data_IF_587306568752
#
_entry.id   IF_587306568752
#
_cell.length_a   1.000
_cell.length_b   1.000
_cell.length_c   1.000
_cell.angle_alpha   90.00
_cell.angle_beta   90.00
_cell.angle_gamma   90.00
#
_symmetry.space_group_name_H-M   'P 1'
#
loop_
_entity.id
_entity.type
_entity.pdbx_description
1 polymer ?
#
# COMPACT_ATOMS: atom_id res chain seq x y z
N UNK A 1 3.91 -5.36 -12.15
CA UNK A 1 4.85 -5.15 -10.80
C UNK A 1 5.66 -6.08 -10.27
N UNK A 2 6.25 -5.30 -9.36
CA UNK A 2 6.90 -6.00 -8.77
C UNK A 2 7.03 -6.20 -7.08
N UNK A 3 7.33 -6.62 -5.78
CA UNK A 3 7.72 -6.04 -4.79
C UNK A 3 8.10 -5.18 -4.45
N UNK A 4 7.45 -3.87 -3.29
CA UNK A 4 7.43 -2.27 -3.56
C UNK A 4 6.64 -1.58 -4.38
N UNK A 5 6.07 -2.11 -5.22
CA UNK A 5 5.10 -1.20 -5.78
C UNK A 5 3.90 -0.53 -5.27
N UNK A 6 3.75 0.87 -5.61
CA UNK A 6 2.76 1.70 -4.70
C UNK A 6 1.79 1.51 -6.07
N UNK A 7 0.72 1.10 -5.64
CA UNK A 7 -0.29 0.97 -6.62
C UNK A 7 -1.69 1.33 -6.20
N UNK A 8 -2.52 1.90 -6.96
CA UNK A 8 -3.90 2.10 -6.43
C UNK A 8 -4.94 1.28 -7.15
N UNK A 9 -6.24 1.22 -5.93
CA UNK A 9 -7.06 -0.12 -6.06
C UNK A 9 -8.32 0.54 -5.43
N UNK A 10 -9.63 0.03 -5.25
CA UNK A 10 -10.91 -0.02 -4.73
C UNK A 10 -11.02 -0.35 -3.82
N UNK A 11 -10.71 0.05 -2.31
CA UNK A 11 -10.82 -0.88 -0.89
C UNK A 11 -12.09 -1.09 -0.73
N UNK A 12 -12.86 -2.27 -0.05
CA UNK A 12 -14.09 -2.11 0.44
C UNK A 12 -13.69 -2.15 2.13
N UNK A 13 -14.09 -0.77 2.42
CA UNK A 13 -14.01 -0.02 3.99
C UNK A 13 -14.31 -1.44 4.72
N UNK A 14 -14.28 -1.40 6.17
CA UNK A 14 -15.23 -1.55 7.40
C UNK A 14 -16.86 -1.50 7.05
N UNK A 15 -16.84 -0.23 7.20
CA UNK A 15 -18.25 0.35 6.78
C UNK A 15 -19.10 -0.33 5.56
N UNK A 16 -18.08 -1.06 4.48
CA UNK A 16 -18.97 -0.87 3.22
C UNK A 16 -18.52 -0.08 2.05
N UNK A 17 -18.06 0.86 2.55
CA UNK A 17 -17.71 2.21 1.37
C UNK A 17 -16.61 1.63 0.66
N UNK A 18 -16.84 1.83 -0.67
CA UNK A 18 -15.82 1.62 -1.73
C UNK A 18 -14.82 2.79 -1.95
N UNK A 19 -13.41 2.93 -1.49
CA UNK A 19 -12.38 4.38 -1.83
C UNK A 19 -11.10 3.37 -2.50
N UNK A 20 -11.00 4.54 -3.36
CA UNK A 20 -9.75 4.40 -4.11
C UNK A 20 -8.71 4.75 -3.48
N UNK A 21 -7.82 3.78 -2.78
CA UNK A 21 -6.76 4.25 -1.89
C UNK A 21 -5.33 3.56 -2.15
N UNK A 22 -3.63 4.22 -2.15
CA UNK A 22 -2.58 3.25 -2.91
C UNK A 22 -2.73 2.11 -1.79
N UNK A 23 -2.02 1.41 -1.94
CA UNK A 23 -1.80 -0.69 -1.89
C UNK A 23 -0.44 -0.43 -2.16
N UNK A 24 0.74 -0.74 -1.04
CA UNK A 24 1.75 -1.30 -1.48
C UNK A 24 2.33 -2.86 -1.79
N UNK A 25 2.29 -3.24 -2.87
CA UNK A 25 2.84 -4.71 -3.56
C UNK A 25 3.98 -5.54 -2.87
N UNK A 26 3.31 -6.56 -1.55
CA UNK A 26 4.27 -7.64 -1.03
C UNK A 26 4.76 -8.39 -1.78
N UNK A 27 3.87 -9.55 -2.97
CA UNK A 27 4.78 -10.29 -3.62
C UNK A 27 3.79 -10.70 -4.70
N UNK A 28 3.95 -11.83 -5.64
CA UNK A 28 2.83 -11.93 -6.54
C UNK A 28 2.32 -13.15 -5.79
N UNK A 29 1.10 -13.53 -5.93
CA UNK A 29 0.57 -15.32 -5.47
C UNK A 29 0.03 -15.82 -6.80
N UNK A 30 0.65 -16.57 -7.23
CA UNK A 30 0.31 -17.59 -8.17
C UNK A 30 -0.99 -18.49 -7.78
N UNK A 31 -1.78 -18.92 -9.07
CA UNK A 31 -1.42 -19.21 -10.58
C UNK A 31 -1.74 -18.12 -11.12
N UNK A 32 -2.86 -16.94 -11.07
CA UNK A 32 -3.68 -15.78 -12.05
C UNK A 32 -3.19 -14.84 -11.85
N UNK A 33 -1.95 -14.73 -11.27
CA UNK A 33 -1.24 -12.93 -11.77
C UNK A 33 -2.06 -12.57 -10.28
N UNK A 34 -2.52 -12.95 -9.29
CA UNK A 34 -2.70 -11.83 -8.19
C UNK A 34 -1.75 -11.69 -7.10
N UNK A 35 -1.96 -10.21 -6.85
CA UNK A 35 -0.51 -9.66 -5.99
C UNK A 35 -1.20 -9.27 -4.37
N UNK A 36 -0.06 -9.78 -3.49
CA UNK A 36 -0.33 -9.64 -2.14
C UNK A 36 0.20 -8.57 -1.89
N UNK A 37 -0.85 -7.38 -1.26
CA UNK A 37 -0.73 -5.87 -1.33
C UNK A 37 -1.15 -5.43 0.84
N UNK A 38 0.02 -4.50 0.71
CA UNK A 38 -0.81 -3.97 2.43
C UNK A 38 -1.11 -2.63 1.86
N UNK A 39 -2.21 -1.98 2.49
CA UNK A 39 -2.92 -1.11 2.96
C UNK A 39 -2.22 0.33 3.19
N UNK A 40 -2.36 1.26 2.35
CA UNK A 40 -1.73 2.69 2.62
C UNK A 40 -3.11 4.15 3.18
N UNK A 41 -2.64 4.66 4.45
CA UNK A 41 -3.79 5.48 4.55
C UNK A 41 -2.87 6.63 5.37
N UNK A 42 -3.66 7.64 5.22
CA UNK A 42 -3.64 9.35 5.57
C UNK A 42 -4.17 9.12 7.05
N UNK A 43 -4.70 8.67 7.63
CA UNK A 43 -5.41 9.01 9.07
C UNK A 43 -4.40 8.03 10.11
N UNK A 44 -2.92 9.39 10.06
CA UNK A 44 -2.21 9.35 10.97
C UNK A 44 -2.75 9.00 12.68
N UNK A 45 -3.41 9.79 12.90
CA UNK A 45 -3.87 9.24 14.50
C UNK A 45 -4.62 8.13 14.71
N UNK A 46 -4.35 7.35 13.95
CA UNK A 46 -4.89 5.52 13.87
C UNK A 46 -3.68 5.18 13.93
N UNK A 47 -2.45 5.42 14.16
CA UNK A 47 -1.43 4.62 14.34
C UNK A 47 -1.00 3.42 15.12
N UNK A 48 -0.87 2.42 15.20
CA UNK A 48 -0.61 1.56 15.74
C UNK A 48 1.10 1.16 15.82
N UNK A 49 1.41 1.80 16.99
CA UNK A 49 3.00 1.58 17.17
C UNK A 49 3.32 0.50 16.88
N UNK A 50 4.67 -0.12 16.44
CA UNK A 50 5.26 -0.80 16.13
C UNK A 50 5.04 -1.85 15.47
N UNK A 51 4.10 -1.73 14.83
CA UNK A 51 3.15 -2.43 13.27
C UNK A 51 3.21 -1.08 12.52
N UNK A 52 2.30 -0.09 12.30
CA UNK A 52 2.52 0.52 11.73
C UNK A 52 3.46 1.52 11.11
N UNK A 53 4.27 1.17 9.61
CA UNK A 53 5.47 2.57 9.28
C UNK A 53 4.68 3.64 8.57
N UNK A 54 5.52 4.65 8.97
CA UNK A 54 5.08 5.84 9.09
C UNK A 54 6.20 6.47 8.07
N UNK A 55 5.61 7.40 7.02
CA UNK A 55 5.97 7.71 5.90
C UNK A 55 5.78 9.31 5.52
N UNK A 56 6.43 9.75 6.35
CA UNK A 56 6.17 11.41 6.56
C UNK A 56 7.12 12.01 5.26
N UNK A 57 7.26 13.55 5.30
CA UNK A 57 7.81 13.99 4.16
C UNK A 57 9.29 14.03 4.40
N UNK A 58 9.84 13.49 5.75
CA UNK A 58 11.38 13.34 5.65
C UNK A 58 11.63 11.75 5.57
N UNK A 59 10.87 11.10 5.40
CA UNK A 59 11.05 9.67 4.83
C UNK A 59 11.47 9.76 3.23
N UNK A 60 12.40 8.51 3.67
CA UNK A 60 13.46 8.09 2.06
C UNK A 60 12.86 7.54 1.21
N UNK A 61 11.59 7.28 1.46
CA UNK A 61 10.92 6.74 0.04
C UNK A 61 9.51 7.33 0.25
N UNK A 62 9.31 8.43 0.63
CA UNK A 62 8.23 9.27 0.41
C UNK A 62 7.61 10.13 -0.97
N UNK A 63 8.63 10.65 -1.37
CA UNK A 63 8.70 10.90 -3.24
C UNK A 63 8.83 9.43 -3.75
N UNK A 64 9.50 8.47 -3.36
CA UNK A 64 9.50 7.45 -4.30
C UNK A 64 8.18 6.78 -4.58
N UNK A 65 7.77 6.45 -3.29
CA UNK A 65 6.42 6.23 -2.75
C UNK A 65 5.31 6.50 -4.39
N UNK A 66 5.35 7.69 -4.17
CA UNK A 66 4.18 8.59 -5.04
C UNK A 66 3.46 9.35 -3.85
N UNK A 67 3.62 9.43 -3.01
CA UNK A 67 2.78 9.92 -1.53
C UNK A 67 2.43 11.19 -1.68
N UNK A 68 1.46 12.00 -1.64
CA UNK A 68 1.24 13.50 -1.62
C UNK A 68 1.76 13.63 0.04
N UNK A 69 1.17 13.04 0.74
CA UNK A 69 0.51 13.86 2.08
C UNK A 69 1.28 12.48 3.05
N UNK A 70 1.83 12.85 4.27
CA UNK A 70 2.11 11.60 5.07
C UNK A 70 1.41 10.72 4.97
N UNK A 71 1.64 9.44 5.56
CA UNK A 71 0.74 8.28 5.12
C UNK A 71 1.42 7.32 6.19
N UNK A 72 0.44 6.51 6.66
CA UNK A 72 1.09 4.90 7.30
C UNK A 72 0.67 3.79 6.50
N UNK A 73 2.09 2.91 5.85
CA UNK A 73 1.81 1.79 5.49
C UNK A 73 1.14 0.70 6.58
N UNK A 74 0.10 0.01 6.80
CA UNK A 74 -0.47 -0.73 7.31
C UNK A 74 -0.48 -2.58 7.32
N UNK A 75 0.81 -2.70 7.69
CA UNK A 75 1.45 -3.91 7.30
C UNK A 75 0.55 -4.84 7.78
N UNK A 76 -0.17 -5.32 8.35
CA UNK A 76 -1.47 -5.88 8.64
C UNK A 76 -2.87 -6.00 8.11
N UNK A 77 -2.81 -4.85 7.53
CA UNK A 77 -4.30 -4.75 6.40
C UNK A 77 -3.51 -5.22 4.99
N UNK A 78 -3.84 -6.25 4.98
CA UNK A 78 -3.43 -7.12 4.16
C UNK A 78 -4.61 -7.71 2.95
N UNK A 79 -4.46 -7.81 1.59
CA UNK A 79 -5.57 -8.30 0.76
C UNK A 79 -4.61 -8.45 -0.57
N UNK A 80 -5.57 -10.01 -1.13
CA UNK A 80 -5.06 -10.25 -2.09
C UNK A 80 -5.96 -10.32 -3.24
N UNK A 81 -5.24 -9.10 -4.19
CA UNK A 81 -6.17 -8.40 -5.41
C UNK A 81 -5.55 -9.28 -6.94
N UNK A 82 -6.42 -8.95 -8.05
CA UNK A 82 -5.98 -9.88 -9.44
C UNK A 82 -5.25 -8.39 -9.83
N UNK A 83 -4.26 -8.70 -10.76
CA UNK A 83 -3.73 -7.46 -11.64
C UNK A 83 -4.88 -6.91 -12.11
N UNK A 84 -6.09 -6.90 -12.81
CA UNK A 84 -7.51 -6.79 -13.41
C UNK A 84 -7.96 -5.36 -12.94
N UNK A 85 -7.61 -5.64 -11.90
CA UNK A 85 -8.67 -4.35 -11.06
C UNK A 85 -7.52 -3.44 -10.16
N UNK A 86 -5.58 -3.40 -10.84
CA UNK A 86 -5.32 -2.24 -10.13
C UNK A 86 -5.48 -0.90 -11.68
N UNK A 87 -5.34 0.18 -11.15
CA UNK A 87 -5.61 1.25 -11.87
C UNK A 87 -4.47 2.44 -11.78
N UNK A 88 -4.11 2.35 -13.03
CA UNK A 88 -3.38 3.52 -13.09
C UNK A 88 -1.44 3.08 -12.97
N UNK A 89 -0.60 3.94 -13.39
CA UNK A 89 0.59 3.44 -13.48
C UNK A 89 1.08 2.91 -11.90
N UNK A 90 2.04 2.17 -11.57
CA UNK A 90 2.86 2.14 -10.48
C UNK A 90 4.33 2.99 -10.23
N UNK A 91 4.14 3.22 -8.68
CA UNK A 91 5.32 3.96 -8.56
C UNK A 91 6.35 3.29 -7.24
N UNK A 92 7.06 3.50 -6.86
CA UNK A 92 8.28 2.01 -5.94
C UNK A 92 8.58 2.58 -4.59
N UNK A 93 7.95 1.98 -3.50
CA UNK A 93 8.25 1.82 -2.45
C UNK A 93 9.67 1.01 -2.01
N UNK A 94 10.66 0.94 -1.17
CA UNK A 94 11.51 0.33 -1.08
C UNK A 94 11.63 -0.73 -0.20
N UNK A 95 12.07 -1.89 -0.71
CA UNK A 95 11.61 -3.35 -0.01
C UNK A 95 12.14 -3.54 1.54
N UNK A 96 13.65 -2.70 1.46
CA UNK A 96 13.98 -3.07 3.08
C UNK A 96 12.97 -2.88 4.50
N UNK A 97 12.11 -2.26 4.18
CA UNK A 97 11.53 -1.62 5.17
C UNK A 97 10.08 -1.91 5.98
N UNK A 98 10.19 -3.24 4.92
CA UNK A 98 8.94 -3.88 5.45
C UNK A 98 8.84 -5.44 5.78
N UNK A 99 10.07 -5.54 6.78
CA UNK A 99 10.38 -6.31 7.92
C UNK A 99 10.37 -6.14 9.40
#
# INVERSE_FOLDING_TARGET
>A
MKAGDVVRWTFVQGDGQRKMRPAIVISAVPPFNDWLVCAVSTQLHRAVKDLDVLVDTDHPDFERAGLRVPSLVRVAQLSTLPDKVIQGPSVRYHRQRLH
#
